data_IF_021465023064
#
_entry.id   IF_021465023064
#
_cell.length_a   1.000
_cell.length_b   1.000
_cell.length_c   1.000
_cell.angle_alpha   90.00
_cell.angle_beta   90.00
_cell.angle_gamma   90.00
#
_symmetry.space_group_name_H-M   'P 1'
#
loop_
_entity.id
_entity.type
_entity.pdbx_description
1 polymer ?
#
# COMPACT_ATOMS: atom_id res chain seq x y z
N UNK A 1 5.62 35.82 13.39
CA UNK A 1 6.33 35.59 12.28
C UNK A 1 6.42 35.21 10.66
N UNK A 2 4.95 34.61 10.80
CA UNK A 2 4.31 34.18 9.11
C UNK A 2 3.96 35.62 8.29
N UNK A 3 3.34 36.53 9.25
CA UNK A 3 3.29 38.00 8.74
C UNK A 3 4.37 39.02 7.77
N UNK A 4 5.66 38.36 8.86
CA UNK A 4 6.83 39.03 8.47
C UNK A 4 7.28 38.87 6.97
N UNK A 5 7.48 37.51 6.67
CA UNK A 5 7.95 36.80 5.41
C UNK A 5 6.66 37.34 4.09
N UNK A 6 5.64 37.14 4.47
CA UNK A 6 4.82 37.30 3.35
C UNK A 6 4.96 39.05 2.77
N UNK A 7 4.98 40.14 3.91
CA UNK A 7 5.30 41.41 3.06
C UNK A 7 6.51 41.49 2.49
N UNK A 8 7.69 40.84 2.55
CA UNK A 8 9.03 41.00 2.02
C UNK A 8 9.45 39.90 1.06
N UNK A 9 8.44 39.32 0.66
CA UNK A 9 8.81 37.82 -0.47
C UNK A 9 7.42 38.04 -1.17
N UNK A 10 7.55 38.47 -2.46
CA UNK A 10 6.38 38.05 -3.67
C UNK A 10 6.54 36.23 -3.68
N UNK A 11 5.07 35.94 -2.61
CA UNK A 11 5.47 34.30 -2.83
C UNK A 11 4.60 33.95 -4.27
N UNK A 12 5.94 33.88 -4.94
CA UNK A 12 6.44 32.82 -6.25
C UNK A 12 4.42 31.61 -5.96
N UNK A 13 3.59 31.79 -6.49
CA UNK A 13 2.26 31.14 -6.59
C UNK A 13 2.30 29.57 -6.88
N UNK A 14 3.42 29.29 -6.34
CA UNK A 14 3.87 27.44 -7.07
C UNK A 14 2.02 26.65 -6.55
N UNK A 15 2.07 25.90 -8.37
CA UNK A 15 1.40 25.35 -8.00
C UNK A 15 1.34 24.02 -8.30
N UNK A 16 1.37 23.19 -7.42
CA UNK A 16 2.07 21.82 -7.16
C UNK A 16 1.26 20.40 -7.51
N UNK A 17 1.58 19.94 -8.63
CA UNK A 17 0.99 18.65 -8.65
C UNK A 17 2.04 17.21 -8.20
N UNK A 18 1.14 16.43 -7.64
CA UNK A 18 1.44 15.01 -6.87
C UNK A 18 1.16 14.02 -7.86
N UNK A 19 1.83 13.03 -8.44
CA UNK A 19 1.72 11.44 -8.39
C UNK A 19 2.38 10.82 -7.42
N UNK A 20 1.49 9.54 -6.49
CA UNK A 20 2.03 8.66 -5.74
C UNK A 20 2.35 7.30 -6.88
N UNK A 21 3.17 6.73 -6.52
CA UNK A 21 3.55 5.06 -7.02
C UNK A 21 4.37 4.96 -5.95
N UNK A 22 3.93 3.09 -6.45
CA UNK A 22 4.20 2.02 -5.75
C UNK A 22 4.93 1.15 -6.74
N UNK A 23 5.75 0.18 -5.97
CA UNK A 23 6.65 -0.62 -7.07
C UNK A 23 7.42 -0.26 -7.99
N UNK A 24 7.84 0.86 -8.08
CA UNK A 24 9.03 1.74 -8.51
C UNK A 24 10.52 1.42 -7.99
N UNK A 25 11.55 1.69 -8.41
CA UNK A 25 12.56 2.48 -7.82
C UNK A 25 12.91 3.69 -8.41
N UNK A 26 13.86 4.63 -7.77
CA UNK A 26 13.34 5.96 -8.17
C UNK A 26 13.80 5.93 -9.40
N UNK A 27 15.53 5.72 -9.51
CA UNK A 27 16.26 5.69 -10.52
C UNK A 27 15.22 5.16 -12.55
N UNK A 28 14.49 3.92 -11.85
CA UNK A 28 14.15 3.39 -12.93
C UNK A 28 12.44 4.46 -13.38
N UNK A 29 12.35 4.77 -12.15
CA UNK A 29 10.67 5.69 -12.60
C UNK A 29 11.20 7.16 -13.13
N UNK A 30 12.26 7.89 -12.67
CA UNK A 30 12.95 9.08 -13.47
C UNK A 30 13.53 8.86 -14.73
N UNK A 31 14.18 7.67 -14.89
CA UNK A 31 15.14 7.11 -16.43
C UNK A 31 13.77 7.29 -17.53
N UNK A 32 12.26 6.61 -17.13
CA UNK A 32 11.32 6.83 -18.22
C UNK A 32 10.20 7.83 -18.47
N UNK A 33 10.59 8.40 -16.63
CA UNK A 33 9.62 10.06 -17.14
C UNK A 33 10.48 10.84 -17.92
N UNK A 34 11.83 10.66 -18.14
CA UNK A 34 12.95 11.62 -18.55
C UNK A 34 12.25 11.44 -20.08
N UNK A 35 12.16 10.46 -20.71
CA UNK A 35 11.88 9.93 -22.07
C UNK A 35 10.81 10.98 -22.54
N UNK A 36 9.59 11.32 -21.95
CA UNK A 36 8.58 12.06 -21.78
C UNK A 36 7.80 13.72 -21.23
N UNK A 37 8.80 14.02 -20.41
CA UNK A 37 8.74 15.09 -19.39
C UNK A 37 9.17 16.49 -20.15
N UNK A 38 8.17 17.36 -20.09
CA UNK A 38 8.37 18.55 -21.42
C UNK A 38 9.97 19.37 -21.00
N UNK A 39 10.40 19.93 -21.87
CA UNK A 39 11.33 20.58 -21.35
C UNK A 39 11.06 22.05 -20.11
N UNK A 40 11.85 22.39 -19.58
CA UNK A 40 11.43 23.33 -18.36
C UNK A 40 10.82 23.11 -17.07
N UNK A 41 9.94 22.12 -17.44
CA UNK A 41 9.04 21.25 -16.32
C UNK A 41 9.98 20.62 -14.70
N UNK A 42 9.67 21.70 -13.67
CA UNK A 42 10.22 21.59 -12.47
C UNK A 42 9.81 20.06 -11.61
N UNK A 43 10.74 18.97 -11.33
CA UNK A 43 10.16 17.79 -10.86
C UNK A 43 11.37 17.63 -9.68
N UNK A 44 10.85 16.83 -8.73
CA UNK A 44 11.31 16.27 -7.86
C UNK A 44 10.62 14.99 -7.29
N UNK A 45 11.61 13.64 -6.47
CA UNK A 45 11.00 12.56 -6.05
C UNK A 45 11.19 12.72 -5.52
N UNK A 46 10.21 11.85 -4.21
CA UNK A 46 10.70 11.61 -2.87
C UNK A 46 10.13 10.48 -2.89
N UNK A 47 11.19 9.32 -2.21
CA UNK A 47 11.26 8.46 -2.06
C UNK A 47 11.25 7.85 -0.90
N UNK A 48 10.07 7.08 0.32
CA UNK A 48 10.03 6.79 1.31
C UNK A 48 9.23 5.05 1.54
N UNK A 49 9.31 4.84 2.04
CA UNK A 49 8.65 3.20 2.77
C UNK A 49 8.14 2.62 1.67
N UNK A 50 8.68 2.49 1.17
CA UNK A 50 7.90 1.71 -0.74
C UNK A 50 7.49 2.13 -1.76
N UNK A 51 7.11 3.98 -1.36
CA UNK A 51 6.61 4.90 -2.19
C UNK A 51 7.69 5.71 -2.39
N UNK A 52 6.97 6.42 -4.07
CA UNK A 52 7.59 7.19 -4.77
C UNK A 52 7.05 8.44 -4.90
N UNK A 53 6.92 9.42 -4.43
CA UNK A 53 5.83 10.86 -4.51
C UNK A 53 6.50 11.61 -5.85
N UNK A 54 6.40 11.66 -6.92
CA UNK A 54 6.58 12.40 -7.59
C UNK A 54 6.02 14.63 -7.26
N UNK A 55 6.57 15.34 -7.67
CA UNK A 55 6.11 16.28 -7.19
C UNK A 55 6.54 16.92 -8.83
N UNK A 56 5.72 18.23 -9.09
CA UNK A 56 6.33 18.73 -9.87
C UNK A 56 5.50 20.13 -10.14
N UNK A 57 5.97 21.39 -10.25
CA UNK A 57 5.10 22.45 -10.65
C UNK A 57 4.51 22.86 -11.84
N UNK A 58 3.71 22.99 -12.13
CA UNK A 58 2.43 23.37 -12.99
C UNK A 58 3.06 24.45 -13.70
N UNK A 59 3.46 25.80 -12.88
CA UNK A 59 3.63 26.69 -13.61
C UNK A 59 4.91 26.64 -14.30
N UNK A 60 5.80 25.51 -14.65
CA UNK A 60 6.87 26.05 -14.69
C UNK A 60 7.30 25.46 -16.37
N UNK A 61 5.79 25.30 -16.99
CA UNK A 61 5.29 24.74 -18.42
C UNK A 61 4.32 25.28 -18.66
N UNK A 62 3.52 25.06 -19.54
CA UNK A 62 2.19 25.78 -20.44
C UNK A 62 0.83 24.36 -19.58
N UNK A 63 -0.09 25.00 -19.53
CA UNK A 63 -0.77 24.17 -18.89
C UNK A 63 -1.05 22.89 -20.03
N UNK A 64 -1.56 23.34 -21.14
CA UNK A 64 -1.22 22.19 -22.45
C UNK A 64 -0.55 21.08 -21.79
N UNK A 65 0.93 21.83 -21.84
CA UNK A 65 1.84 20.67 -21.24
C UNK A 65 1.92 19.96 -20.20
N UNK A 66 1.23 20.38 -18.87
CA UNK A 66 1.28 19.77 -17.97
C UNK A 66 0.04 18.98 -17.95
N UNK A 67 -0.79 19.05 -19.02
CA UNK A 67 -2.03 18.30 -18.69
C UNK A 67 -1.31 16.62 -19.44
N UNK A 68 -1.15 17.13 -21.04
CA UNK A 68 -0.27 16.27 -21.82
C UNK A 68 0.37 15.22 -20.59
N UNK A 69 1.64 15.92 -19.85
CA UNK A 69 2.48 14.93 -18.94
C UNK A 69 1.74 13.87 -18.30
N UNK A 70 0.25 14.29 -17.44
CA UNK A 70 0.02 13.54 -16.55
C UNK A 70 -1.16 12.57 -17.65
N UNK A 71 -1.37 13.02 -18.80
CA UNK A 71 -1.64 12.17 -19.60
C UNK A 71 -0.65 10.95 -19.82
N UNK A 72 0.37 11.44 -19.92
CA UNK A 72 1.65 10.26 -20.16
C UNK A 72 1.99 9.11 -19.34
N UNK A 73 1.54 10.05 -18.11
CA UNK A 73 2.06 9.36 -16.62
C UNK A 73 1.10 8.14 -16.71
N UNK A 74 -0.34 8.18 -16.62
CA UNK A 74 -1.25 7.54 -16.38
C UNK A 74 -1.08 6.49 -17.75
N UNK A 75 -0.74 6.75 -18.73
CA UNK A 75 -0.69 5.80 -19.96
C UNK A 75 0.20 4.93 -19.68
N UNK A 76 1.48 5.70 -19.22
CA UNK A 76 2.74 4.48 -18.86
C UNK A 76 2.54 3.89 -17.66
N UNK A 77 2.46 4.47 -16.36
CA UNK A 77 2.45 3.97 -15.39
C UNK A 77 0.72 3.48 -14.69
N UNK A 78 0.01 3.42 -15.53
CA UNK A 78 -1.66 3.19 -14.51
C UNK A 78 -1.41 1.77 -13.81
N UNK A 79 -0.62 1.00 -13.77
CA UNK A 79 -0.70 0.21 -13.02
C UNK A 79 0.13 0.24 -11.48
N UNK A 80 1.17 1.20 -11.54
CA UNK A 80 1.76 1.70 -10.52
C UNK A 80 1.41 2.97 -9.67
N UNK A 81 0.18 3.57 -10.01
CA UNK A 81 -0.03 4.94 -10.02
C UNK A 81 -1.28 4.76 -8.37
N UNK A 82 -0.90 4.67 -7.69
CA UNK A 82 -1.79 5.22 -6.41
C UNK A 82 -2.59 6.42 -6.52
N UNK A 83 -1.90 7.52 -6.48
CA UNK A 83 -3.04 8.69 -6.19
C UNK A 83 -2.21 9.75 -6.88
N UNK A 84 -2.84 10.39 -7.49
CA UNK A 84 -2.69 12.16 -8.09
C UNK A 84 -2.97 13.07 -7.21
N UNK A 85 -2.68 12.81 -5.93
CA UNK A 85 -3.15 13.69 -4.35
C UNK A 85 -1.96 13.26 -3.53
N UNK A 86 -1.29 14.67 -2.73
CA UNK A 86 -0.41 14.37 -1.76
C UNK A 86 -0.68 13.57 -0.32
N UNK A 87 -1.74 12.60 -0.24
CA UNK A 87 -2.20 11.75 0.70
C UNK A 87 -1.92 10.74 1.27
N UNK A 88 -1.76 9.76 2.06
CA UNK A 88 -1.31 8.80 2.85
C UNK A 88 -1.78 7.37 1.91
N UNK A 89 -1.24 6.47 2.16
CA UNK A 89 -1.98 4.99 1.60
C UNK A 89 -3.14 4.82 2.33
N UNK A 90 -2.90 4.84 3.22
CA UNK A 90 -3.98 4.16 4.00
C UNK A 90 -5.18 5.54 3.90
N UNK A 91 -5.14 6.85 3.43
CA UNK A 91 -6.30 7.42 3.40
C UNK A 91 -6.93 6.95 1.39
N UNK A 92 -5.90 6.54 0.63
CA UNK A 92 -6.25 6.28 -0.90
C UNK A 92 -7.32 5.06 -0.79
N UNK A 93 -6.19 3.92 0.21
CA UNK A 93 -7.27 2.42 0.61
C UNK A 93 -8.95 3.04 1.06
N UNK A 94 -8.70 3.46 2.59
CA UNK A 94 -9.83 3.80 2.71
C UNK A 94 -10.96 4.57 2.52
N UNK A 95 -10.89 5.62 1.35
CA UNK A 95 -11.73 6.04 0.70
C UNK A 95 -11.65 4.83 -0.52
N UNK A 96 -11.42 4.39 -1.27
CA UNK A 96 -11.45 3.18 -2.30
C UNK A 96 -12.18 1.80 -1.25
N UNK A 97 -11.98 1.54 -0.26
CA UNK A 97 -12.92 0.97 0.44
C UNK A 97 -14.31 0.95 0.67
N UNK A 98 -14.20 2.80 1.21
CA UNK A 98 -15.48 3.59 1.35
C UNK A 98 -16.85 4.09 -0.04
N UNK A 99 -16.06 4.10 -1.16
CA UNK A 99 -16.88 4.18 -2.25
C UNK A 99 -16.71 2.66 -3.08
N UNK A 100 -16.13 2.02 -2.71
CA UNK A 100 -16.56 0.54 -3.19
C UNK A 100 -17.71 -0.38 -2.23
N UNK A 101 -17.55 0.39 -1.54
CA UNK A 101 -18.94 -0.70 -0.18
C UNK A 101 -18.52 -1.63 -0.09
N UNK A 102 -17.57 -2.14 0.15
CA UNK A 102 -16.84 -3.60 0.69
C UNK A 102 -16.41 -3.73 1.77
N UNK A 103 -17.38 -4.82 2.66
CA UNK A 103 -16.82 -5.19 3.61
C UNK A 103 -15.48 -5.90 3.79
N UNK A 104 -14.28 -5.51 4.58
CA UNK A 104 -12.97 -5.85 4.39
C UNK A 104 -13.09 -6.70 6.36
N UNK A 105 -11.77 -7.76 5.77
CA UNK A 105 -11.13 -8.00 7.33
C UNK A 105 -10.21 -8.40 7.25
N UNK A 106 -9.05 -8.53 8.05
CA UNK A 106 -7.33 -9.23 7.81
C UNK A 106 -7.27 -10.09 9.27
N UNK A 107 -6.36 -11.10 8.74
CA UNK A 107 -5.36 -11.90 9.61
C UNK A 107 -4.08 -11.37 9.68
N UNK A 108 -3.43 -10.77 10.52
CA UNK A 108 -1.88 -9.55 10.68
C UNK A 108 -1.16 -10.81 11.30
N UNK A 109 0.09 -11.06 10.92
CA UNK A 109 0.90 -11.76 11.55
C UNK A 109 2.10 -10.69 11.81
N UNK A 110 3.00 -10.71 10.45
CA UNK A 110 4.29 -9.80 10.75
C UNK A 110 4.09 -8.45 10.98
N UNK A 111 2.89 -8.15 10.58
CA UNK A 111 2.58 -6.20 10.70
C UNK A 111 1.97 -6.00 12.33
N UNK A 112 1.69 -6.71 12.78
CA UNK A 112 1.18 -6.93 14.36
C UNK A 112 -0.35 -5.73 14.59
N UNK A 113 -0.63 -5.59 13.63
CA UNK A 113 -1.98 -4.80 13.47
C UNK A 113 -1.52 -3.44 12.92
N UNK A 114 -0.73 -2.99 12.47
CA UNK A 114 0.10 -2.07 11.80
C UNK A 114 -0.89 -1.36 10.70
N UNK A 115 -1.41 -2.16 9.73
CA UNK A 115 -2.86 -2.28 8.59
C UNK A 115 -3.66 -1.50 9.23
N UNK A 116 -4.62 -2.21 10.13
CA UNK A 116 -5.92 -2.14 10.75
C UNK A 116 -5.43 -0.75 11.50
N UNK A 117 -4.23 -0.52 12.02
CA UNK A 117 -4.01 1.01 12.54
C UNK A 117 -3.59 2.03 11.74
N UNK A 118 -3.49 1.89 10.55
CA UNK A 118 -3.17 2.77 9.74
C UNK A 118 -4.81 3.49 8.95
N UNK A 119 -5.44 1.95 8.70
CA UNK A 119 -6.46 2.02 8.26
C UNK A 119 -7.94 2.72 8.82
N UNK A 120 -7.90 2.84 10.30
CA UNK A 120 -8.82 3.10 11.87
C UNK A 120 -8.35 4.69 11.55
N UNK A 121 -7.42 5.37 11.31
CA UNK A 121 -7.21 6.62 11.35
C UNK A 121 -8.20 7.32 10.31
N UNK A 122 -8.57 6.54 9.23
CA UNK A 122 -10.18 6.92 8.41
C UNK A 122 -11.07 7.29 8.64
N UNK A 123 -11.48 8.60 8.83
CA UNK A 123 -12.87 8.94 10.25
C UNK A 123 -14.40 7.86 9.08
N UNK A 124 -15.01 7.32 9.82
CA UNK A 124 -16.26 6.45 9.21
C UNK A 124 -16.01 5.26 8.46
N UNK A 125 -14.56 4.69 8.44
CA UNK A 125 -14.09 3.40 7.96
C UNK A 125 -14.86 2.17 8.88
N UNK A 126 -15.31 2.22 9.91
CA UNK A 126 -15.95 1.48 10.44
C UNK A 126 -17.48 0.67 10.07
N UNK A 127 -17.72 1.24 9.27
CA UNK A 127 -19.17 0.70 8.16
C UNK A 127 -18.63 -0.51 7.34
N UNK A 128 -17.04 -0.30 7.12
CA UNK A 128 -16.61 -1.52 6.09
C UNK A 128 -15.70 -2.41 6.57
N UNK A 129 -14.70 -1.82 7.62
CA UNK A 129 -13.45 -2.42 7.56
C UNK A 129 -14.41 -3.04 9.16
N UNK A 130 -14.73 -4.35 8.94
CA UNK A 130 -15.56 -5.83 10.23
C UNK A 130 -14.38 -5.69 11.26
N UNK A 131 -13.42 -6.01 11.35
CA UNK A 131 -12.20 -6.35 12.01
C UNK A 131 -10.82 -7.27 11.47
N UNK A 132 -10.14 -6.96 12.64
CA UNK A 132 -8.74 -7.95 12.13
C UNK A 132 -8.74 -9.02 13.65
N UNK A 133 -7.62 -10.29 13.10
CA UNK A 133 -7.38 -10.90 13.85
C UNK A 133 -5.73 -10.46 13.91
N UNK A 134 -4.86 -10.32 15.55
CA UNK A 134 -3.39 -10.49 14.88
C UNK A 134 -3.23 -11.75 15.15
N UNK A 135 -3.07 -12.72 14.19
CA UNK A 135 -2.74 -14.02 14.64
C UNK A 135 -0.70 -13.99 14.99
N UNK A 136 -0.30 -13.77 15.48
CA UNK A 136 0.88 -13.36 15.71
C UNK A 136 1.62 -14.84 15.94
N UNK A 137 1.42 -15.97 16.99
CA UNK A 137 1.90 -17.38 17.28
C UNK A 137 1.32 -18.09 16.31
N UNK A 138 1.81 -19.19 16.59
CA UNK A 138 1.22 -20.61 15.65
C UNK A 138 -0.19 -20.77 16.62
N UNK A 139 -0.22 -20.84 17.98
CA UNK A 139 -1.19 -21.24 18.68
C UNK A 139 -2.16 -19.97 18.22
N UNK A 140 -2.16 -18.72 18.20
CA UNK A 140 -3.24 -17.60 17.96
C UNK A 140 -3.79 -18.37 15.98
N UNK A 141 -2.72 -18.93 15.24
CA UNK A 141 -3.09 -19.15 14.26
C UNK A 141 -4.26 -20.61 14.25
N UNK A 142 -3.42 -21.74 15.03
CA UNK A 142 -4.73 -22.74 15.27
C UNK A 142 -6.18 -22.27 15.56
N UNK A 143 -6.08 -21.28 16.64
CA UNK A 143 -7.39 -20.86 17.02
C UNK A 143 -8.22 -19.98 15.80
N UNK A 144 -7.71 -19.03 14.84
CA UNK A 144 -8.40 -18.59 13.56
C UNK A 144 -8.95 -19.48 12.94
N UNK A 145 -7.90 -21.06 12.59
CA UNK A 145 -8.26 -21.82 11.63
C UNK A 145 -9.37 -22.96 12.19
N UNK A 146 -9.16 -23.10 13.54
CA UNK A 146 -9.98 -24.13 14.46
C UNK A 146 -9.24 -25.48 13.77
N UNK A 147 -7.76 -25.25 13.70
CA UNK A 147 -7.51 -26.68 13.68
C UNK A 147 -6.11 -26.75 13.86
N UNK A 148 -5.98 -27.98 14.68
CA UNK A 148 -4.40 -28.44 15.13
C UNK A 148 -2.99 -29.14 14.37
N UNK A 149 -4.06 -29.39 13.31
CA UNK A 149 -2.63 -30.28 12.18
C UNK A 149 -2.59 -29.38 11.16
N UNK A 150 -1.39 -28.49 11.74
CA UNK A 150 -1.41 -27.17 10.40
C UNK A 150 -0.29 -27.55 9.73
N UNK A 151 0.22 -27.10 8.87
CA UNK A 151 1.73 -26.97 7.83
C UNK A 151 1.90 -25.67 8.20
N UNK A 152 3.06 -25.06 9.27
CA UNK A 152 3.32 -23.99 9.59
C UNK A 152 4.47 -23.38 9.03
N UNK A 153 4.91 -24.77 7.52
CA UNK A 153 6.48 -24.49 6.81
C UNK A 153 5.53 -23.71 5.75
N UNK A 154 4.84 -24.27 4.76
CA UNK A 154 4.06 -23.58 3.87
C UNK A 154 3.21 -22.90 3.74
N UNK A 155 3.85 -21.37 3.49
CA UNK A 155 3.57 -19.75 4.19
C UNK A 155 2.40 -19.76 2.73
N UNK A 156 2.65 -20.38 1.91
CA UNK A 156 1.14 -20.35 0.45
C UNK A 156 -0.38 -20.34 1.12
N UNK A 157 0.10 -21.93 1.60
CA UNK A 157 -1.11 -22.54 2.06
C UNK A 157 -1.59 -22.11 3.25
N UNK A 158 -0.79 -21.54 4.44
CA UNK A 158 -0.93 -20.35 5.59
C UNK A 158 -1.86 -19.74 5.79
N UNK A 159 -0.96 -18.90 4.42
CA UNK A 159 -1.62 -17.62 4.32
C UNK A 159 -2.92 -17.18 3.49
N UNK A 160 -3.47 -18.57 3.00
CA UNK A 160 -4.87 -19.04 2.07
C UNK A 160 -5.58 -19.25 3.18
N UNK A 161 -5.32 -20.13 3.81
CA UNK A 161 -6.40 -20.78 4.76
C UNK A 161 -6.24 -20.07 6.12
N UNK A 162 -5.67 -19.00 6.96
CA UNK A 162 -5.88 -17.69 7.53
C UNK A 162 -6.58 -16.72 6.77
N UNK A 163 -6.52 -16.39 5.20
CA UNK A 163 -7.46 -15.58 4.75
C UNK A 163 -9.21 -15.94 4.45
N UNK A 164 -9.31 -17.22 3.94
CA UNK A 164 -10.83 -18.10 4.07
C UNK A 164 -11.38 -17.89 5.31
N UNK A 165 -10.31 -18.63 6.74
CA UNK A 165 -10.86 -18.21 7.88
C UNK A 165 -11.62 -16.77 8.38
N UNK A 166 -10.38 -15.87 8.15
CA UNK A 166 -10.60 -14.16 8.09
C UNK A 166 -12.14 -14.01 7.45
N UNK A 167 -12.22 -14.09 6.04
CA UNK A 167 -13.77 -14.07 5.53
C UNK A 167 -14.97 -14.72 5.90
N UNK A 168 -14.86 -16.28 6.60
CA UNK A 168 -16.15 -16.85 7.04
C UNK A 168 -16.44 -16.15 8.48
N UNK A 169 -15.42 -15.95 9.27
CA UNK A 169 -15.24 -15.05 10.71
C UNK A 169 -16.34 -14.49 11.02
N UNK A 170 -16.02 -12.99 9.77
CA UNK A 170 -15.99 -11.84 9.74
C UNK A 170 -17.19 -11.52 8.69
N UNK A 171 -17.56 -12.41 7.76
CA UNK A 171 -18.39 -12.23 6.86
C UNK A 171 -18.15 -11.05 5.73
N UNK A 172 -17.04 -10.97 5.67
CA UNK A 172 -16.31 -9.67 4.82
C UNK A 172 -16.45 -10.11 3.42
N UNK A 173 -16.90 -9.29 2.26
CA UNK A 173 -16.53 -9.28 1.00
C UNK A 173 -14.89 -9.79 0.60
N UNK A 174 -14.10 -8.69 1.21
CA UNK A 174 -12.84 -9.19 0.86
C UNK A 174 -12.33 -9.67 2.01
N UNK A 175 -10.96 -10.20 2.22
CA UNK A 175 -9.85 -10.41 3.33
C UNK A 175 -8.72 -10.32 2.97
N UNK A 176 -7.85 -10.01 3.64
CA UNK A 176 -6.02 -9.97 3.45
C UNK A 176 -5.39 -10.43 4.82
N UNK A 177 -4.86 -11.81 4.72
CA UNK A 177 -3.55 -12.11 5.31
C UNK A 177 -2.28 -11.09 4.73
N UNK A 178 -1.50 -11.24 6.32
CA UNK A 178 -0.11 -11.15 5.92
C UNK A 178 1.31 -11.76 6.81
N UNK A 179 1.61 -12.76 6.39
CA UNK A 179 2.69 -13.30 7.09
C UNK A 179 3.95 -12.66 6.65
N UNK A 180 5.09 -13.13 7.36
CA UNK A 180 6.71 -12.40 7.19
C UNK A 180 7.32 -12.64 7.97
N UNK A 181 8.83 -12.67 7.74
CA UNK A 181 9.90 -12.69 9.07
C UNK A 181 10.00 -11.28 8.50
N UNK A 182 10.39 -10.44 9.99
CA UNK A 182 11.00 -8.95 10.15
C UNK A 182 12.21 -8.93 10.62
N UNK A 183 12.83 -10.51 10.78
CA UNK A 183 14.35 -10.39 11.61
C UNK A 183 14.28 -9.74 13.20
N UNK A 184 15.56 -9.91 13.59
CA UNK A 184 16.69 -9.89 13.28
C UNK A 184 17.44 -11.24 12.32
N UNK A 185 16.45 -12.65 13.46
CA UNK A 185 16.82 -13.65 13.08
C UNK A 185 15.91 -14.75 12.03
N UNK A 186 15.66 -14.98 11.44
CA UNK A 186 14.44 -16.02 11.03
C UNK A 186 14.58 -16.90 11.73
N UNK A 187 13.19 -17.11 11.90
CA UNK A 187 12.24 -18.36 12.95
C UNK A 187 11.58 -19.78 12.22
N UNK A 188 11.64 -19.32 11.13
CA UNK A 188 11.30 -20.45 9.78
C UNK A 188 12.38 -20.38 8.69
N UNK A 189 11.63 -21.22 7.80
CA UNK A 189 12.60 -21.41 7.06
C UNK A 189 13.23 -20.34 5.67
N UNK A 190 11.98 -19.38 5.83
CA UNK A 190 12.28 -18.06 4.85
C UNK A 190 13.34 -17.31 5.47
N UNK A 191 13.78 -16.23 4.71
CA UNK A 191 14.69 -15.07 5.10
C UNK A 191 14.07 -13.89 5.55
N UNK A 192 15.19 -13.61 6.51
CA UNK A 192 14.60 -12.05 7.28
C UNK A 192 14.34 -11.45 6.06
N UNK A 193 13.16 -10.84 5.63
CA UNK A 193 12.09 -10.34 4.97
C UNK A 193 11.50 -10.32 3.77
N UNK A 194 11.32 -11.66 3.86
CA UNK A 194 10.41 -12.56 3.10
C UNK A 194 9.05 -12.25 3.77
N UNK A 195 8.03 -11.76 3.27
CA UNK A 195 6.65 -11.50 3.64
C UNK A 195 5.12 -12.37 1.96
N UNK A 196 4.32 -13.09 2.73
CA UNK A 196 4.00 -13.86 2.01
C UNK A 196 2.28 -12.59 2.56
N UNK A 197 1.54 -12.04 1.35
CA UNK A 197 0.19 -11.59 1.27
C UNK A 197 -0.93 -12.07 0.61
N UNK A 198 -2.13 -12.28 0.95
CA UNK A 198 -3.38 -13.35 0.35
C UNK A 198 -4.31 -12.54 0.96
N UNK A 199 -4.93 -12.07 -0.47
CA UNK A 199 -6.39 -11.00 -0.55
C UNK A 199 -7.06 -12.29 -1.17
N UNK A 200 -8.32 -12.76 -0.86
CA UNK A 200 -9.49 -12.92 -1.59
C UNK A 200 -10.95 -12.61 -1.09
N UNK A 201 -12.03 -12.83 -2.16
CA UNK A 201 -13.22 -12.30 -2.11
C UNK A 201 -13.76 -12.93 -1.83
N UNK A 202 -13.78 -14.39 -1.77
CA UNK A 202 -14.46 -15.79 -1.80
C UNK A 202 -14.52 -16.60 -3.03
N UNK A 203 -14.51 -16.17 -4.04
CA UNK A 203 -14.59 -16.43 -5.45
C UNK A 203 -13.06 -16.56 -6.25
N UNK A 204 -12.25 -14.91 -6.19
CA UNK A 204 -11.04 -14.81 -6.77
C UNK A 204 -10.11 -15.07 -5.32
N UNK A 205 -9.10 -15.64 -5.36
CA UNK A 205 -7.89 -15.51 -4.46
C UNK A 205 -6.65 -15.23 -4.83
N UNK A 206 -5.81 -14.26 -4.52
CA UNK A 206 -4.75 -13.71 -5.43
C UNK A 206 -3.45 -14.31 -3.95
N UNK A 207 -2.44 -14.75 -3.73
CA UNK A 207 -1.28 -14.74 -3.13
C UNK A 207 -0.29 -14.38 -3.82
N UNK A 208 0.80 -13.98 -3.00
CA UNK A 208 2.02 -13.15 -3.91
C UNK A 208 2.66 -13.30 -1.83
N UNK A 209 4.76 -13.36 -2.95
CA UNK A 209 5.72 -13.84 -1.90
C UNK A 209 6.47 -12.33 -2.45
N UNK A 210 7.12 -11.48 -1.58
CA UNK A 210 7.70 -10.27 -1.84
C UNK A 210 9.27 -10.66 -0.89
N UNK A 211 10.17 -9.66 -1.25
CA UNK A 211 11.28 -9.40 -0.26
C UNK A 211 11.53 -7.74 0.24
N UNK A 212 11.28 -8.08 1.39
CA UNK A 212 11.81 -6.59 2.12
C UNK A 212 12.89 -6.38 2.43
N UNK A 213 13.84 -5.30 2.19
CA UNK A 213 14.98 -4.89 2.97
C UNK A 213 14.82 -3.70 3.59
N UNK A 214 16.05 -3.93 4.48
CA UNK A 214 15.70 -2.73 5.81
C UNK A 214 15.88 -3.39 7.23
N UNK A 215 16.20 -2.82 8.28
CA UNK A 215 16.14 -3.19 9.96
C UNK A 215 14.77 -3.46 9.55
N UNK A 216 14.43 -4.39 11.20
CA UNK A 216 12.98 -5.07 11.62
C UNK A 216 12.02 -3.85 11.30
N UNK A 217 12.28 -2.72 11.69
CA UNK A 217 11.36 -1.87 11.45
C UNK A 217 10.64 -1.28 10.00
N UNK A 218 11.76 -1.13 9.49
CA UNK A 218 11.65 -1.09 7.84
C UNK A 218 11.37 -1.67 6.94
N UNK A 219 11.69 -3.16 7.76
CA UNK A 219 10.40 -4.39 7.36
C UNK A 219 9.06 -3.84 7.32
N UNK A 220 8.80 -4.10 8.86
CA UNK A 220 7.39 -3.91 9.21
C UNK A 220 6.73 -2.96 8.58
N UNK A 221 6.69 -1.79 8.21
CA UNK A 221 6.53 -0.91 7.61
C UNK A 221 6.36 -1.06 6.21
N UNK A 222 7.61 -1.52 5.62
CA UNK A 222 7.47 -1.84 4.12
C UNK A 222 6.32 -2.80 3.57
N UNK A 223 6.09 -3.75 4.66
CA UNK A 223 5.57 -4.64 4.43
C UNK A 223 3.80 -4.14 4.97
N UNK A 224 3.71 -3.19 5.30
CA UNK A 224 2.35 -2.99 6.09
C UNK A 224 1.74 -2.14 4.83
N UNK A 225 3.01 -1.21 3.88
CA UNK A 225 2.53 -0.31 2.62
C UNK A 225 2.52 -1.43 1.63
N UNK A 226 2.73 -2.34 1.09
CA UNK A 226 3.03 -3.53 0.29
C UNK A 226 1.23 -4.23 0.37
N UNK A 227 0.90 -4.69 1.27
CA UNK A 227 -0.12 -4.95 1.78
C UNK A 227 -1.25 -4.24 1.02
N UNK A 228 -0.97 -3.11 2.08
CA UNK A 228 -2.20 -2.15 1.40
C UNK A 228 -2.35 -1.83 -0.25
N UNK A 229 -1.46 -1.69 -1.07
CA UNK A 229 -1.26 -1.54 -2.27
C UNK A 229 -1.65 -2.69 -2.72
N UNK A 230 -1.58 -3.47 -2.59
CA UNK A 230 -1.86 -5.12 -3.05
C UNK A 230 -3.17 -5.32 -3.07
N UNK A 231 -3.99 -4.62 -1.80
CA UNK A 231 -5.14 -4.67 -1.88
C UNK A 231 -6.01 -3.78 -2.42
N UNK A 232 -5.47 -2.24 -2.48
CA UNK A 232 -5.99 -1.27 -3.70
C UNK A 232 -6.09 -1.92 -5.33
N UNK A 233 -5.07 -2.59 -5.73
CA UNK A 233 -4.76 -3.02 -6.84
C UNK A 233 -6.33 -4.25 -6.69
N UNK A 234 -6.05 -4.72 -5.56
CA UNK A 234 -7.15 -5.79 -5.86
C UNK A 234 -8.20 -5.48 -6.08
N UNK A 235 -9.02 -4.44 -5.02
CA UNK A 235 -9.93 -3.93 -5.26
C UNK A 235 -10.64 -3.47 -6.62
N UNK A 236 -9.52 -2.39 -7.30
CA UNK A 236 -9.99 -1.90 -8.88
C UNK A 236 -9.96 -2.94 -9.83
N UNK A 237 -9.67 -4.28 -9.62
CA UNK A 237 -9.57 -5.35 -10.30
C UNK A 237 -10.79 -5.66 -10.23
N UNK A 238 -11.58 -5.19 -9.59
CA UNK A 238 -13.24 -6.24 -9.38
C UNK A 238 -13.83 -5.73 -9.79
N UNK A 239 -13.84 -4.63 -10.58
CA UNK A 239 -14.39 -3.61 -11.52
C UNK A 239 -14.14 -3.05 -13.07
#
# INVERSE_FOLDING_TARGET
MIPFLSKNYEKENTDYQFVMFFNQAESSLAAEIDKFKPEGLDIAYLASKGIIKLRFDKNSVSNDQSDMFLQKIGETFEDDILSYENIAVEKVLGNLISESKLQISFAESITGGLISSSLVKNPGISKYFIGSDIVYTNESKKILLNDENINFDDWEELSYNLTESSLNKYKSNVALTILGEAGPISSSQYPVGTIFICISNGEKTVISDHKMNGNRAEILERAGNKAQWELIKFIKNLY
#
